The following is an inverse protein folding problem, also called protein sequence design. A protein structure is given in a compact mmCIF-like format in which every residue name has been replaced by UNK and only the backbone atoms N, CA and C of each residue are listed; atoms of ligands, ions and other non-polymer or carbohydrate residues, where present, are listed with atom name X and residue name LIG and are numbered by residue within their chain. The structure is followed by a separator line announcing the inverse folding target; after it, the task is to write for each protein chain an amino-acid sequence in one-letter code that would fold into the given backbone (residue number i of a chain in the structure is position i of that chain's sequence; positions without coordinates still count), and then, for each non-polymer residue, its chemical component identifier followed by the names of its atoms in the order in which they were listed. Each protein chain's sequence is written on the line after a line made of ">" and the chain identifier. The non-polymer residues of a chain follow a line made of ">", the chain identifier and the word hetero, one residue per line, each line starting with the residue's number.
data_IF_655511387635
#
_entry.id   IF_655511387635
#
_cell.length_a   1.000
_cell.length_b   1.000
_cell.length_c   1.000
_cell.angle_alpha   90.00
_cell.angle_beta   90.00
_cell.angle_gamma   90.00
#
_symmetry.space_group_name_H-M   'P 1'
#
loop_
_entity.id
_entity.type
_entity.pdbx_description
1 polymer ?
#
# COMPACT_ATOMS: atom_id res chain seq x y z
N UNK A 1 -10.39 -4.88 11.83
CA UNK A 1 -9.52 -4.10 12.40
C UNK A 1 -8.02 -4.75 11.93
N UNK A 2 -7.12 -3.52 11.34
CA UNK A 2 -5.60 -4.40 10.89
C UNK A 2 -4.48 -4.53 11.76
N UNK A 3 -4.82 -6.19 11.35
CA UNK A 3 -3.75 -6.72 12.47
C UNK A 3 -2.87 -7.72 11.25
N UNK A 4 -1.55 -7.56 11.62
CA UNK A 4 -0.37 -8.69 11.41
C UNK A 4 -0.04 -9.59 12.68
N UNK A 5 -0.29 -10.29 11.99
CA UNK A 5 0.16 -11.80 12.70
C UNK A 5 1.47 -11.91 12.81
N UNK A 6 2.06 -13.26 13.58
CA UNK A 6 3.41 -13.20 13.94
C UNK A 6 3.45 -14.61 13.56
N UNK A 7 3.68 -15.04 11.48
CA UNK A 7 3.89 -16.44 11.40
C UNK A 7 4.64 -17.20 11.91
N UNK A 8 5.07 -16.72 12.94
CA UNK A 8 5.88 -18.57 13.51
C UNK A 8 5.35 -18.75 14.98
N UNK A 9 4.68 -18.01 15.49
CA UNK A 9 4.24 -17.79 17.00
C UNK A 9 2.74 -17.83 16.97
N UNK A 10 1.77 -17.52 16.33
CA UNK A 10 0.63 -17.10 15.90
C UNK A 10 -0.49 -18.65 14.63
N UNK A 11 -1.72 -18.89 14.96
CA UNK A 11 -2.20 -20.00 14.37
C UNK A 11 -2.47 -18.75 12.77
N UNK A 12 -2.52 -19.58 11.86
CA UNK A 12 -2.97 -18.91 10.44
C UNK A 12 -2.02 -18.48 9.21
N UNK A 13 -0.91 -19.10 9.60
CA UNK A 13 0.17 -19.00 8.55
C UNK A 13 0.17 -19.55 7.05
N UNK A 14 -1.07 -20.66 7.19
CA UNK A 14 -1.41 -21.19 5.89
C UNK A 14 -2.12 -19.98 5.53
N UNK A 15 -2.87 -18.96 5.97
CA UNK A 15 -3.53 -18.04 5.03
C UNK A 15 -2.99 -16.93 4.77
N UNK A 16 -1.81 -17.12 5.19
CA UNK A 16 -0.71 -15.78 5.15
C UNK A 16 -0.86 -15.59 3.49
N UNK A 17 -1.28 -13.99 3.25
CA UNK A 17 -1.30 -13.03 2.02
C UNK A 17 0.55 -12.92 1.67
N UNK A 18 0.98 -12.77 0.75
CA UNK A 18 2.48 -12.06 0.59
C UNK A 18 2.87 -10.74 0.60
N UNK A 19 2.89 -10.07 1.68
CA UNK A 19 3.43 -9.15 2.26
C UNK A 19 4.41 -8.68 2.30
N UNK A 20 5.25 -9.38 1.55
CA UNK A 20 6.79 -9.60 1.59
C UNK A 20 7.37 -8.97 -0.17
N UNK A 21 6.46 -8.07 -0.45
CA UNK A 21 6.78 -7.71 -1.94
C UNK A 21 8.76 -6.97 -1.83
N UNK A 22 8.87 -6.49 -1.33
CA UNK A 22 10.23 -5.73 -1.35
C UNK A 22 11.30 -7.03 -1.61
N UNK A 23 11.12 -7.98 -1.04
CA UNK A 23 11.75 -9.15 -1.02
C UNK A 23 11.85 -10.22 -2.12
N UNK A 24 10.47 -9.96 -3.10
CA UNK A 24 10.02 -10.79 -4.03
C UNK A 24 10.63 -9.92 -5.20
N UNK A 25 10.43 -8.26 -4.94
CA UNK A 25 11.53 -7.51 -6.48
C UNK A 25 13.31 -8.01 -6.13
N UNK A 26 13.79 -8.00 -4.58
CA UNK A 26 15.19 -8.06 -4.54
C UNK A 26 15.46 -10.37 -5.39
N UNK A 27 14.62 -10.57 -5.46
CA UNK A 27 14.76 -11.97 -5.69
C UNK A 27 15.18 -11.87 -7.48
N UNK A 28 13.68 -11.27 -7.83
CA UNK A 28 13.58 -11.23 -9.07
C UNK A 28 14.63 -10.34 -9.90
N UNK A 29 15.18 -9.26 -8.77
CA UNK A 29 15.84 -8.53 -9.75
C UNK A 29 17.69 -8.97 -9.73
N UNK A 30 17.49 -9.98 -8.95
CA UNK A 30 19.29 -10.95 -9.38
C UNK A 30 18.45 -12.20 -9.92
N UNK A 31 17.18 -12.26 -10.50
CA UNK A 31 17.27 -13.87 -11.18
C UNK A 31 17.31 -12.86 -12.75
N UNK A 32 16.96 -11.92 -13.26
CA UNK A 32 16.65 -11.44 -14.52
C UNK A 32 17.76 -10.89 -14.46
N UNK A 33 19.24 -10.65 -14.13
CA UNK A 33 20.19 -10.24 -14.00
C UNK A 33 21.24 -11.20 -15.38
N UNK A 34 21.34 -11.11 -16.39
CA UNK A 34 21.87 -11.43 -17.47
C UNK A 34 20.43 -12.31 -17.89
N UNK A 35 19.40 -12.25 -17.70
CA UNK A 35 18.60 -12.91 -18.51
C UNK A 35 18.04 -12.07 -19.71
N UNK A 36 17.88 -12.84 -20.75
CA UNK A 36 17.30 -11.98 -22.44
C UNK A 36 16.03 -12.84 -22.74
N UNK A 37 15.47 -12.17 -23.53
CA UNK A 37 13.95 -12.98 -24.30
C UNK A 37 12.58 -12.11 -23.83
N UNK A 38 11.71 -12.70 -23.63
CA UNK A 38 10.45 -12.32 -23.16
C UNK A 38 10.01 -12.66 -21.40
N UNK A 39 9.41 -11.69 -21.29
CA UNK A 39 8.84 -12.23 -19.71
C UNK A 39 8.11 -13.70 -20.11
N UNK A 40 7.31 -13.95 -20.61
CA UNK A 40 7.02 -15.16 -20.78
C UNK A 40 7.87 -16.49 -20.65
N UNK A 41 9.05 -16.54 -21.43
CA UNK A 41 9.90 -17.60 -21.58
C UNK A 41 10.44 -17.27 -20.28
N UNK A 42 10.86 -16.16 -19.58
CA UNK A 42 11.26 -16.22 -18.49
C UNK A 42 10.62 -16.70 -16.96
N UNK A 43 9.20 -16.80 -17.24
CA UNK A 43 8.24 -16.76 -15.90
C UNK A 43 7.76 -18.21 -16.33
N UNK A 44 7.88 -18.90 -17.81
CA UNK A 44 8.27 -20.44 -17.67
C UNK A 44 9.24 -21.04 -16.97
N UNK A 45 10.13 -21.09 -17.24
CA UNK A 45 11.74 -21.25 -16.51
C UNK A 45 11.46 -21.11 -15.08
N UNK A 46 11.28 -19.80 -14.36
CA UNK A 46 10.90 -19.34 -13.13
C UNK A 46 9.72 -18.89 -12.60
N UNK A 47 8.40 -19.65 -12.73
CA UNK A 47 7.22 -19.40 -12.09
C UNK A 47 7.13 -18.86 -11.10
N UNK A 48 7.84 -18.70 -10.22
CA UNK A 48 8.27 -18.19 -8.60
C UNK A 48 7.86 -16.57 -8.50
N UNK A 49 8.42 -16.13 -10.13
CA UNK A 49 8.63 -14.54 -9.72
C UNK A 49 7.61 -13.90 -10.28
N UNK A 50 6.48 -14.91 -10.70
CA UNK A 50 5.29 -13.89 -11.46
C UNK A 50 4.43 -12.72 -10.89
N UNK A 51 4.28 -12.92 -9.21
CA UNK A 51 3.98 -11.95 -8.33
C UNK A 51 4.75 -10.95 -8.79
N UNK A 52 5.96 -11.14 -8.72
CA UNK A 52 6.80 -9.87 -8.61
C UNK A 52 6.86 -9.13 -10.11
N UNK A 53 6.77 -9.78 -11.08
CA UNK A 53 6.87 -9.71 -12.53
C UNK A 53 5.55 -8.35 -12.69
N UNK A 54 4.13 -9.13 -12.07
CA UNK A 54 3.22 -8.39 -12.32
C UNK A 54 3.18 -6.62 -11.53
N UNK A 55 3.69 -6.79 -10.57
CA UNK A 55 4.12 -5.87 -9.33
C UNK A 55 5.07 -4.55 -10.10
N UNK A 56 5.77 -5.15 -10.64
CA UNK A 56 6.82 -4.22 -11.44
C UNK A 56 6.28 -3.24 -12.72
N UNK A 57 5.24 -4.80 -13.62
CA UNK A 57 4.39 -4.05 -14.49
C UNK A 57 3.48 -2.86 -14.34
N UNK A 58 2.81 -3.28 -12.78
CA UNK A 58 1.48 -1.96 -12.72
C UNK A 58 2.25 -0.74 -11.86
N UNK A 59 3.58 -1.08 -11.64
CA UNK A 59 4.00 0.11 -11.27
C UNK A 59 5.05 1.25 -12.23
N UNK A 60 4.67 0.29 -13.49
CA UNK A 60 5.16 1.32 -14.87
C UNK A 60 4.02 2.36 -15.47
N UNK A 61 3.18 1.88 -15.21
CA UNK A 61 1.98 2.41 -15.19
C UNK A 61 0.82 3.49 -14.04
N UNK A 62 1.21 3.36 -13.47
CA UNK A 62 0.76 3.44 -12.04
C UNK A 62 1.55 4.09 -10.55
N UNK A 63 1.72 4.94 -10.54
CA UNK A 63 2.82 5.70 -9.67
C UNK A 63 2.19 5.42 -8.20
N UNK A 64 1.14 5.12 -7.80
CA UNK A 64 0.19 4.63 -6.38
C UNK A 64 0.16 3.28 -6.14
N UNK A 65 0.41 1.99 -7.00
CA UNK A 65 -0.10 1.19 -7.24
C UNK A 65 0.67 -0.20 -5.69
N UNK A 66 1.35 0.81 -5.22
CA UNK A 66 2.06 -0.36 -4.36
C UNK A 66 2.52 0.83 -3.05
N UNK A 67 2.05 -0.20 -1.74
CA UNK A 67 2.81 0.18 -0.98
C UNK A 67 3.91 0.53 -0.78
N UNK A 68 4.68 1.14 -0.47
CA UNK A 68 6.53 1.66 -0.47
C UNK A 68 6.70 1.52 0.92
N UNK A 69 6.79 0.48 1.12
CA UNK A 69 7.13 0.19 2.89
C UNK A 69 7.28 -1.20 3.36
N UNK A 70 7.92 -2.12 4.19
CA UNK A 70 8.38 -3.51 3.95
C UNK A 70 7.35 -3.53 5.29
N UNK A 71 6.21 -4.66 4.93
CA UNK A 71 4.83 -5.22 5.52
C UNK A 71 5.15 -6.11 6.46
N UNK A 72 6.71 -6.42 5.93
CA UNK A 72 7.11 -7.97 7.03
C UNK A 72 8.68 -7.62 7.84
N UNK A 73 8.60 -5.88 7.77
CA UNK A 73 9.55 -5.61 9.28
C UNK A 73 8.61 -5.82 10.52
N UNK A 74 9.62 -6.00 11.53
CA UNK A 74 9.22 -6.35 12.70
C UNK A 74 8.73 -4.66 13.26
N UNK A 75 9.01 -3.75 12.21
CA UNK A 75 8.87 -2.38 12.86
C UNK A 75 7.56 -2.05 11.90
N UNK A 76 6.79 -2.51 11.39
CA UNK A 76 5.53 -2.18 10.33
C UNK A 76 4.57 -2.36 11.19
N UNK A 77 3.93 -1.43 11.81
CA UNK A 77 2.45 -1.82 12.49
C UNK A 77 1.31 -1.89 11.36
N UNK A 78 0.45 -2.19 12.20
CA UNK A 78 -1.19 -2.54 11.25
C UNK A 78 -1.03 -1.25 11.21
N UNK A 79 -1.78 -0.22 11.71
CA UNK A 79 -1.89 1.71 11.71
C UNK A 79 -0.91 1.91 10.73
N UNK A 80 0.23 1.65 10.22
CA UNK A 80 0.86 2.01 9.05
C UNK A 80 0.26 1.84 7.96
N UNK A 81 -0.24 0.42 7.04
CA UNK A 81 -1.57 0.36 6.63
C UNK A 81 -2.87 0.86 6.56
N UNK A 82 -3.18 0.90 7.54
CA UNK A 82 -4.67 1.68 7.72
C UNK A 82 -4.51 2.75 7.34
N UNK A 83 -3.64 4.05 8.03
CA UNK A 83 -3.31 5.10 7.09
C UNK A 83 -3.35 5.39 5.65
N UNK A 84 -2.37 4.60 5.39
CA UNK A 84 -1.94 4.61 3.92
C UNK A 84 -3.74 4.18 3.11
N UNK A 85 -4.21 3.01 3.51
CA UNK A 85 -5.93 2.83 3.21
C UNK A 85 -6.63 4.44 3.37
N UNK A 86 -6.63 4.97 4.92
CA UNK A 86 -7.58 5.74 4.99
C UNK A 86 -7.08 7.22 4.16
N UNK A 87 -6.24 7.21 3.92
CA UNK A 87 -5.54 8.26 2.57
C UNK A 87 -5.76 8.40 1.26
N UNK A 88 -6.41 7.27 0.88
CA UNK A 88 -7.46 7.40 -0.66
C UNK A 88 -8.39 7.81 -0.15
N UNK A 89 -9.30 8.16 1.23
CA UNK A 89 -11.01 8.04 0.96
C UNK A 89 -11.05 9.58 1.84
N UNK A 90 -9.89 10.55 1.43
CA UNK A 90 -10.09 11.90 2.28
C UNK A 90 -9.60 12.08 3.65
N UNK A 91 -8.89 10.96 4.35
CA UNK A 91 -8.67 11.50 5.44
C UNK A 91 -7.57 11.92 5.43
N UNK A 92 -7.00 12.84 6.71
CA UNK A 92 -6.37 13.52 7.03
C UNK A 92 -5.77 14.04 8.55
N UNK A 93 -5.25 14.99 9.05
CA UNK A 93 -4.90 15.24 10.25
C UNK A 93 -4.57 13.36 11.00
N UNK A 94 -3.71 12.69 10.70
CA UNK A 94 -3.44 11.60 11.59
C UNK A 94 -3.03 11.65 12.72
N UNK A 95 -3.88 11.70 13.79
CA UNK A 95 -3.15 11.62 15.35
C UNK A 95 -3.22 9.86 16.36
N UNK A 96 -2.18 9.49 15.96
CA UNK A 96 -1.97 8.30 16.69
C UNK A 96 -2.50 8.16 17.99
N UNK A 97 -2.92 7.37 18.49
CA UNK A 97 -3.41 7.27 20.07
C UNK A 97 -2.74 5.66 20.06
N UNK A 98 -2.55 4.68 19.96
CA UNK A 98 -1.91 3.59 19.80
C UNK A 98 -1.24 2.77 18.63
N UNK A 99 -0.84 1.82 18.53
CA UNK A 99 -0.39 0.98 17.40
C UNK A 99 -1.85 0.50 16.82
N UNK A 100 -2.91 0.48 17.44
CA UNK A 100 -4.16 0.24 16.46
C UNK A 100 -5.17 1.18 16.43
N UNK A 101 -5.03 2.04 16.83
CA UNK A 101 -5.88 3.60 17.14
C UNK A 101 -5.51 4.40 16.85
N UNK A 102 -6.38 4.88 15.87
CA UNK A 102 -5.42 6.76 14.87
C UNK A 102 -6.86 7.10 15.24
N UNK A 103 -7.08 8.79 15.03
CA UNK A 103 -8.12 9.63 15.12
C UNK A 103 -7.69 10.47 13.98
N UNK A 104 -8.21 10.36 12.96
CA UNK A 104 -8.49 11.05 11.80
C UNK A 104 -9.40 12.32 11.34
N UNK A 105 -9.26 12.94 10.47
CA UNK A 105 -10.40 13.93 9.82
C UNK A 105 -10.70 13.51 8.57
N UNK A 106 -11.89 13.16 8.18
CA UNK A 106 -12.01 12.79 6.62
C UNK A 106 -12.69 14.34 6.10
N UNK A 107 -12.32 13.98 5.07
CA UNK A 107 -12.64 15.21 3.96
C UNK A 107 -13.13 16.68 4.58
N UNK A 108 -11.57 17.11 4.95
CA UNK A 108 -11.23 18.36 6.31
C UNK A 108 -12.04 19.35 4.70
N UNK A 109 -12.46 20.47 5.08
CA UNK A 109 -13.03 21.14 4.23
C UNK A 109 -13.78 21.37 3.84
N UNK A 110 -14.43 20.14 3.07
CA UNK A 110 -14.69 19.40 1.82
C UNK A 110 -16.40 20.43 1.57
N UNK A 111 -16.95 20.75 0.24
CA UNK A 111 -17.92 21.12 0.40
C UNK A 111 -18.77 20.15 0.65
N UNK A 112 -20.20 21.25 0.79
CA UNK A 112 -21.31 20.45 1.21
C UNK A 112 -22.18 20.48 0.11
N UNK A 113 -23.12 19.80 0.39
CA UNK A 113 -23.89 19.33 -0.97
C UNK A 113 -24.47 20.87 -1.40
N UNK A 114 -25.11 21.43 -0.98
CA UNK A 114 -25.32 23.26 -1.36
C UNK A 114 -24.58 24.02 -1.66
N UNK A 115 -23.09 23.64 -1.36
CA UNK A 115 -21.83 24.49 -1.44
C UNK A 115 -21.26 23.84 -3.29
N UNK A 116 -21.83 22.75 -3.67
CA UNK A 116 -21.13 22.15 -4.97
C UNK A 116 -21.38 22.99 -5.68
N UNK A 117 -20.44 23.38 -6.47
CA UNK A 117 -20.56 24.77 -7.75
C UNK A 117 -20.62 23.64 -8.91
N UNK A 118 -20.84 23.93 -10.50
CA UNK A 118 -20.48 23.39 -11.61
C UNK A 118 -19.02 23.55 -11.99
N UNK A 119 -18.45 23.74 -10.88
CA UNK A 119 -16.38 23.52 -11.04
C UNK A 119 -16.58 23.23 -9.69
N UNK A 120 -16.45 21.23 -9.67
CA UNK A 120 -16.38 21.21 -8.24
C UNK A 120 -14.94 20.57 -7.58
N UNK A 121 -13.54 21.42 -8.46
CA UNK A 121 -12.44 20.80 -8.37
C UNK A 121 -11.72 21.68 -7.37
N UNK A 122 -12.20 22.44 -6.51
CA UNK A 122 -11.48 23.28 -5.50
C UNK A 122 -11.32 22.71 -4.04
N UNK A 123 -11.00 21.14 -3.82
CA UNK A 123 -10.41 20.82 -2.87
C UNK A 123 -9.47 19.83 -2.82
N UNK A 124 -8.51 20.09 -1.54
CA UNK A 124 -7.68 19.64 -1.45
C UNK A 124 -7.09 20.19 -0.01
N UNK A 125 -7.78 20.33 0.81
CA UNK A 125 -7.69 20.79 2.63
C UNK A 125 -7.39 22.28 2.76
N UNK A 126 -8.09 23.25 2.87
CA UNK A 126 -8.10 24.54 3.79
C UNK A 126 -8.02 24.72 5.51
N UNK A 127 -8.20 25.01 5.84
CA UNK A 127 -7.55 25.47 7.04
C UNK A 127 -8.50 26.59 7.86
N UNK A 128 -8.37 26.67 9.46
CA UNK A 128 -8.93 27.39 10.28
C UNK A 128 -8.34 27.79 11.04
N UNK A 129 -7.78 29.34 11.43
CA UNK A 129 -7.11 29.41 13.02
C UNK A 129 -7.60 29.63 14.30
N UNK A 130 -6.16 29.64 15.18
CA UNK A 130 -6.60 28.80 16.50
C UNK A 130 -8.55 28.68 16.96
#
# INVERSE_FOLDING_TARGET
>A
EPRLGLRFEEPGAELESPLDIGRRIKTLYSAIEGASGSVSAFLADHPAHGLAVVRVQMGDRYPYAEIQDNLIATTCLPIDMLRCKLSFIGASKFDPKSDRWTRITLCQGAPLADELQSNADDWWLPVFAA
#
